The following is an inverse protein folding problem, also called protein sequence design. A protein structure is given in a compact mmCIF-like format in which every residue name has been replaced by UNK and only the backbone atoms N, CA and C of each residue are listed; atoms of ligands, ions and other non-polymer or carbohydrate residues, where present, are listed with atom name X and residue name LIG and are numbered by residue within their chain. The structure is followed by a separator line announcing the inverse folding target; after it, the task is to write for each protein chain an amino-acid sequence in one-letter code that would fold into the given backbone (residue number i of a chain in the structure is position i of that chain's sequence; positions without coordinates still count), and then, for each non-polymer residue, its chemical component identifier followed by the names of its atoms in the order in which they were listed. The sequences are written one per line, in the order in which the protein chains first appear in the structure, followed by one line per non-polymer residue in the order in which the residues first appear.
data_IF_125729816029
#
_entry.id   IF_125729816029
#
_cell.length_a   1.000
_cell.length_b   1.000
_cell.length_c   1.000
_cell.angle_alpha   90.00
_cell.angle_beta   90.00
_cell.angle_gamma   90.00
#
_symmetry.space_group_name_H-M   'P 1'
#
loop_
_entity.id
_entity.type
_entity.pdbx_description
1 polymer ?
#
# COMPACT_ATOMS: atom_id res chain seq x y z
N UNK A 1 -17.71 -3.94 -1.02
CA UNK A 1 -17.85 -3.32 0.44
C UNK A 1 -17.16 -3.71 1.98
N UNK A 2 -16.07 -3.24 2.15
CA UNK A 2 -15.18 -3.99 3.32
C UNK A 2 -15.46 -3.19 4.75
N UNK A 3 -16.11 -3.62 5.90
CA UNK A 3 -15.78 -3.21 7.22
C UNK A 3 -14.84 -3.63 8.30
N UNK A 4 -14.76 -2.96 8.96
CA UNK A 4 -14.08 -3.03 10.24
C UNK A 4 -15.09 -2.83 11.73
N UNK A 5 -15.45 -3.44 12.12
CA UNK A 5 -16.10 -3.67 13.55
C UNK A 5 -15.11 -3.14 15.07
N UNK A 6 -15.12 -2.03 15.36
CA UNK A 6 -14.66 -1.53 16.42
C UNK A 6 -15.29 -1.96 17.50
N UNK A 7 -14.62 -2.41 18.94
CA UNK A 7 -15.25 -2.84 19.83
C UNK A 7 -14.98 -2.72 21.62
N UNK A 8 -15.78 -1.73 21.89
CA UNK A 8 -15.44 -0.95 23.23
C UNK A 8 -16.18 -0.99 24.38
N UNK A 9 -15.89 -1.19 25.45
CA UNK A 9 -17.26 -1.73 26.60
C UNK A 9 -18.50 -1.27 26.47
N UNK A 10 -18.97 0.19 25.75
CA UNK A 10 -19.73 0.74 25.71
C UNK A 10 -20.21 1.52 24.70
N UNK A 11 -19.61 0.51 23.62
CA UNK A 11 -20.09 1.01 22.16
C UNK A 11 -19.44 0.00 20.94
N UNK A 12 -20.66 -0.17 20.29
CA UNK A 12 -20.15 -0.54 18.86
C UNK A 12 -19.88 0.40 17.58
N UNK A 13 -18.75 0.73 17.23
CA UNK A 13 -18.77 1.70 15.47
C UNK A 13 -18.23 0.92 14.67
N UNK A 14 -19.23 0.85 13.55
CA UNK A 14 -18.53 -0.21 12.11
C UNK A 14 -18.18 1.35 11.36
N UNK A 15 -16.97 0.87 11.01
CA UNK A 15 -16.06 1.50 9.94
C UNK A 15 -16.23 1.11 8.67
N UNK A 16 -16.82 1.92 7.60
CA UNK A 16 -16.89 0.98 6.05
C UNK A 16 -15.71 1.38 5.08
N UNK A 17 -15.59 0.36 3.73
CA UNK A 17 -14.60 1.26 3.06
C UNK A 17 -15.15 0.42 1.64
N UNK A 18 -14.51 1.21 0.79
CA UNK A 18 -15.07 0.76 -0.82
C UNK A 18 -13.99 -0.35 -1.18
N UNK A 19 -12.99 -0.07 -1.13
CA UNK A 19 -11.93 -1.16 -1.18
C UNK A 19 -11.17 -1.75 -0.13
N UNK A 20 -10.92 -3.21 -0.39
CA UNK A 20 -10.01 -4.07 0.57
C UNK A 20 -8.64 -3.56 1.30
N UNK A 21 -8.03 -2.36 0.12
CA UNK A 21 -6.63 -2.14 0.55
C UNK A 21 -6.78 -1.18 1.50
N UNK A 22 -8.04 -0.28 1.44
CA UNK A 22 -8.33 1.29 2.65
C UNK A 22 -8.55 0.25 3.58
N UNK A 23 -10.01 -0.49 3.59
CA UNK A 23 -9.74 -1.51 5.27
C UNK A 23 -8.32 -2.12 5.92
N UNK A 24 -7.41 -2.65 5.19
CA UNK A 24 -6.08 -3.49 5.62
C UNK A 24 -5.01 -1.75 5.93
N UNK A 25 -5.15 -0.80 5.33
CA UNK A 25 -4.85 0.35 5.37
C UNK A 25 -5.33 1.09 6.82
N UNK A 26 -6.43 0.94 6.98
CA UNK A 26 -7.03 1.67 7.80
C UNK A 26 -7.02 0.35 9.39
N UNK A 27 -6.42 -0.57 9.11
CA UNK A 27 -6.61 -1.39 10.41
C UNK A 27 -4.51 -1.27 10.64
N UNK A 28 -3.98 -1.36 9.66
CA UNK A 28 -2.54 -0.85 9.99
C UNK A 28 -1.95 0.38 10.86
N UNK A 29 -3.08 1.43 10.41
CA UNK A 29 -2.68 2.47 11.18
C UNK A 29 -3.55 2.57 12.61
N UNK A 30 -4.25 1.76 12.86
CA UNK A 30 -4.49 1.71 13.81
C UNK A 30 -3.72 0.48 15.13
N UNK A 31 -2.65 0.08 14.43
CA UNK A 31 -2.00 -0.67 14.90
C UNK A 31 -0.66 0.51 15.83
N UNK A 32 -0.72 1.72 15.46
CA UNK A 32 0.30 2.63 15.92
C UNK A 32 -0.47 3.54 17.19
N UNK A 33 0.40 3.04 18.17
CA UNK A 33 0.25 3.42 19.70
C UNK A 33 -0.17 5.01 19.11
N UNK A 34 -1.06 5.94 20.03
CA UNK A 34 -1.78 6.97 19.59
C UNK A 34 -2.75 7.37 18.47
N UNK A 35 -2.69 6.51 17.28
CA UNK A 35 -3.60 6.61 16.48
C UNK A 35 -5.07 5.91 16.98
N UNK A 36 -6.45 6.50 17.41
CA UNK A 36 -7.39 5.45 16.96
C UNK A 36 -8.55 5.86 15.78
N UNK A 37 -9.70 5.23 16.15
CA UNK A 37 -10.63 5.15 14.87
C UNK A 37 -10.48 6.48 13.83
N UNK A 38 -11.35 7.01 14.57
CA UNK A 38 -10.98 8.60 14.17
C UNK A 38 -10.08 9.24 13.19
N UNK A 39 -9.26 9.28 13.98
CA UNK A 39 -8.05 10.01 13.26
C UNK A 39 -7.22 8.86 12.17
N UNK A 40 -7.70 7.73 11.85
CA UNK A 40 -7.19 6.74 10.94
C UNK A 40 -8.07 6.83 9.60
N UNK A 41 -9.34 7.34 10.04
CA UNK A 41 -10.46 7.73 9.40
C UNK A 41 -10.07 9.01 8.44
N UNK A 42 -9.32 9.98 9.49
CA UNK A 42 -9.49 11.67 8.92
C UNK A 42 -7.76 11.08 7.70
N UNK A 43 -6.91 10.55 8.40
CA UNK A 43 -5.98 10.10 7.48
C UNK A 43 -5.97 9.13 6.08
N UNK A 44 -7.47 8.55 6.02
CA UNK A 44 -7.45 7.92 4.36
C UNK A 44 -8.54 9.23 3.52
N UNK A 45 -9.55 9.84 4.92
CA UNK A 45 -9.97 11.06 4.20
C UNK A 45 -9.05 12.25 2.68
N UNK A 46 -7.70 12.13 4.02
CA UNK A 46 -7.07 13.35 3.08
C UNK A 46 -6.36 12.75 1.08
N UNK A 47 -6.15 11.64 1.10
CA UNK A 47 -5.47 11.02 0.18
C UNK A 47 -5.61 10.14 -0.21
N UNK A 48 -5.59 9.13 -1.28
CA UNK A 48 -5.74 7.57 -1.26
C UNK A 48 -4.65 7.03 -0.54
N UNK A 49 -4.95 5.44 -0.43
CA UNK A 49 -3.89 4.70 0.12
C UNK A 49 -2.57 4.73 -0.50
N UNK A 50 -2.13 4.72 -1.79
CA UNK A 50 -1.43 4.71 -2.54
C UNK A 50 -0.43 6.12 -2.76
N UNK A 51 -1.07 7.38 -2.33
CA UNK A 51 -0.48 8.86 -1.88
C UNK A 51 0.16 8.45 -0.56
N UNK A 52 -0.66 8.05 0.53
CA UNK A 52 0.12 7.69 1.69
C UNK A 52 1.11 7.05 2.04
N UNK A 53 1.02 6.13 1.22
CA UNK A 53 2.18 5.18 0.79
C UNK A 53 3.20 5.62 0.50
N UNK A 54 3.24 6.77 -0.17
CA UNK A 54 4.21 7.50 -1.09
C UNK A 54 4.40 8.76 -0.04
N UNK A 55 4.04 9.26 0.72
CA UNK A 55 4.39 10.23 1.92
C UNK A 55 5.23 9.65 2.77
N UNK A 56 4.18 8.28 3.49
CA UNK A 56 5.39 7.91 4.32
C UNK A 56 6.64 7.42 4.35
N UNK A 57 6.73 6.80 2.88
CA UNK A 57 7.91 6.53 2.28
C UNK A 57 9.10 7.39 1.84
N UNK A 58 8.67 8.35 1.62
CA UNK A 58 9.47 9.97 1.44
C UNK A 58 9.65 10.80 2.61
N UNK A 59 8.60 10.31 3.83
CA UNK A 59 8.78 10.93 4.71
C UNK A 59 8.13 11.91 5.65
N UNK A 60 6.98 12.39 4.21
CA UNK A 60 6.56 13.80 4.70
C UNK A 60 5.92 13.97 5.73
N UNK A 61 6.12 14.39 6.89
CA UNK A 61 5.84 14.51 8.28
C UNK A 61 4.35 15.91 8.39
N UNK A 62 4.70 16.34 7.20
CA UNK A 62 3.73 17.99 7.19
C UNK A 62 2.51 17.29 6.28
N UNK A 63 2.90 16.31 5.60
CA UNK A 63 1.69 15.27 5.19
C UNK A 63 0.07 15.27 6.14
N UNK A 64 1.07 14.46 6.76
CA UNK A 64 0.29 13.55 7.95
C UNK A 64 -0.71 14.80 9.14
N UNK A 65 0.17 15.95 9.37
CA UNK A 65 -0.10 16.28 10.53
C UNK A 65 -1.02 17.52 9.72
N UNK A 66 -1.51 17.06 9.09
CA UNK A 66 -2.72 18.03 7.88
C UNK A 66 -4.05 17.22 8.95
N UNK A 67 -3.50 16.32 9.19
CA UNK A 67 -5.33 15.40 9.70
C UNK A 67 -5.22 15.80 11.67
N UNK A 68 -6.56 16.52 11.48
CA UNK A 68 -6.46 16.91 13.14
C UNK A 68 -6.70 15.76 14.12
N UNK A 69 -5.72 15.68 15.07
CA UNK A 69 -5.39 14.54 16.26
C UNK A 69 -4.38 14.14 15.94
N UNK A 70 -3.55 14.24 14.22
CA UNK A 70 -2.17 13.86 14.07
C UNK A 70 -1.15 15.14 14.45
N UNK A 71 -0.12 15.43 15.78
CA UNK A 71 0.91 16.18 15.74
C UNK A 71 1.63 15.54 14.72
N UNK A 72 3.13 16.41 14.91
CA UNK A 72 4.58 15.58 14.40
C UNK A 72 5.06 14.56 15.04
N UNK A 73 4.83 14.18 16.45
CA UNK A 73 5.49 13.12 17.13
C UNK A 73 4.43 11.74 16.57
N UNK A 74 3.42 11.99 16.36
CA UNK A 74 2.78 10.93 15.91
C UNK A 74 2.79 10.63 14.62
N UNK A 75 2.86 11.58 13.73
CA UNK A 75 3.25 11.49 12.07
C UNK A 75 4.60 11.18 11.97
N UNK A 76 5.71 11.28 12.92
CA UNK A 76 6.97 10.86 12.95
C UNK A 76 7.30 9.35 13.04
N UNK A 77 6.44 8.61 14.42
CA UNK A 77 5.84 7.32 14.62
C UNK A 77 5.13 6.59 13.80
N UNK A 78 3.84 6.91 12.89
CA UNK A 78 3.61 6.66 12.03
C UNK A 78 4.85 6.40 10.83
N UNK A 79 5.45 7.19 10.52
CA UNK A 79 6.28 7.53 8.89
C UNK A 79 7.52 6.09 9.64
N UNK A 80 7.71 6.07 10.43
CA UNK A 80 8.85 5.19 11.44
C UNK A 80 8.48 3.63 11.51
N UNK A 81 6.72 3.52 12.24
CA UNK A 81 6.40 1.91 11.88
C UNK A 81 6.01 1.54 10.50
N UNK A 82 5.45 2.46 9.61
CA UNK A 82 4.58 1.69 8.61
C UNK A 82 5.82 1.90 7.48
N UNK A 83 6.44 2.37 6.95
CA UNK A 83 7.64 2.43 6.60
C UNK A 83 7.85 0.94 6.28
N UNK A 84 8.22 -0.02 6.94
CA UNK A 84 8.52 -1.53 6.96
C UNK A 84 7.54 -2.16 7.29
N UNK A 85 6.52 -1.44 7.50
CA UNK A 85 5.00 -2.56 7.37
C UNK A 85 4.60 -2.75 5.87
N UNK A 86 4.34 -1.20 5.26
CA UNK A 86 4.26 -1.20 3.89
C UNK A 86 4.74 -2.16 2.86
N UNK A 87 5.93 -2.05 2.74
CA UNK A 87 6.49 -2.93 1.74
C UNK A 87 6.16 -4.33 2.29
N UNK A 88 6.10 -4.75 3.25
CA UNK A 88 5.63 -6.27 3.80
C UNK A 88 4.19 -7.32 3.85
N UNK A 89 3.37 -5.87 3.46
CA UNK A 89 2.20 -6.10 3.01
C UNK A 89 1.75 -5.67 1.66
N UNK A 90 2.42 -5.69 1.12
CA UNK A 90 2.18 -5.62 -0.47
C UNK A 90 2.01 -4.01 -0.63
N UNK A 91 1.43 -3.20 -0.01
CA UNK A 91 1.38 -1.82 -0.42
C UNK A 91 2.65 -1.61 -0.76
N UNK A 92 2.80 -0.78 -1.99
CA UNK A 92 3.74 -0.33 -2.43
C UNK A 92 3.57 0.93 -3.43
N UNK A 93 4.20 1.76 -3.70
CA UNK A 93 3.91 3.49 -4.08
C UNK A 93 4.47 2.83 -5.10
N UNK A 94 3.59 1.81 -6.33
CA UNK A 94 3.95 1.44 -7.67
C UNK A 94 2.47 2.62 -8.24
N UNK A 95 2.98 3.39 -9.43
CA UNK A 95 1.78 3.53 -10.55
C UNK A 95 1.19 2.90 -10.55
N UNK A 96 0.00 2.81 -11.19
CA UNK A 96 -1.10 1.97 -11.70
C UNK A 96 -0.71 0.99 -12.55
N UNK A 97 -0.84 -0.32 -12.44
CA UNK A 97 -0.34 -1.40 -13.36
C UNK A 97 -0.52 -0.76 -15.08
N UNK A 98 0.24 -0.81 -16.12
CA UNK A 98 -0.16 -0.21 -17.00
C UNK A 98 -0.97 -1.63 -17.77
N UNK A 99 -1.63 -1.49 -19.44
CA UNK A 99 -1.81 -2.53 -19.78
C UNK A 99 -0.81 -3.99 -20.21
N UNK A 100 0.41 -3.27 -19.98
CA UNK A 100 1.42 -3.75 -20.99
C UNK A 100 1.95 -4.98 -19.11
N UNK A 101 2.00 -4.08 -18.47
CA UNK A 101 2.10 -5.03 -16.95
C UNK A 101 1.21 -5.88 -16.50
N UNK A 102 0.03 -5.72 -16.97
CA UNK A 102 -0.95 -7.38 -16.46
C UNK A 102 -0.52 -8.13 -17.69
N UNK A 103 -0.29 -8.05 -18.70
CA UNK A 103 0.47 -9.14 -20.25
C UNK A 103 1.45 -9.93 -19.68
N UNK A 104 2.49 -9.06 -19.05
CA UNK A 104 3.74 -9.30 -18.68
C UNK A 104 3.51 -10.20 -17.30
N UNK A 105 2.50 -10.27 -16.48
CA UNK A 105 1.82 -10.74 -15.73
C UNK A 105 1.27 -11.94 -15.79
N UNK A 106 0.35 -11.58 -16.23
CA UNK A 106 -0.35 -13.05 -16.94
C UNK A 106 0.45 -14.26 -17.75
N UNK A 107 1.73 -13.65 -19.05
CA UNK A 107 2.29 -14.76 -19.33
C UNK A 107 3.66 -15.10 -18.06
N UNK A 108 3.72 -14.62 -17.00
CA UNK A 108 4.87 -15.11 -16.04
C UNK A 108 4.27 -16.50 -15.01
N UNK A 109 2.80 -15.77 -14.98
CA UNK A 109 2.01 -16.53 -14.00
C UNK A 109 1.58 -17.87 -15.17
N UNK A 110 1.20 -18.18 -16.70
CA UNK A 110 1.34 -19.50 -17.60
C UNK A 110 2.54 -19.97 -17.39
N UNK A 111 4.15 -19.24 -17.00
CA UNK A 111 4.99 -19.93 -16.56
C UNK A 111 5.19 -20.93 -15.36
N UNK A 112 4.55 -20.91 -14.67
CA UNK A 112 4.57 -21.12 -13.28
C UNK A 112 4.31 -20.45 -11.98
N UNK A 113 4.76 -19.03 -12.04
CA UNK A 113 5.14 -18.22 -11.36
C UNK A 113 3.73 -17.78 -9.99
N UNK A 114 4.30 -17.40 -8.85
CA UNK A 114 2.98 -16.91 -8.32
C UNK A 114 2.22 -15.22 -8.78
N UNK A 115 1.21 -15.37 -8.61
CA UNK A 115 0.68 -14.11 -8.83
C UNK A 115 1.38 -12.51 -8.12
N UNK A 116 2.22 -12.98 -6.94
CA UNK A 116 2.75 -12.66 -6.50
C UNK A 116 4.25 -11.99 -6.36
N UNK A 117 4.83 -13.25 -7.16
CA UNK A 117 6.35 -13.12 -8.00
C UNK A 117 6.33 -12.53 -8.98
N UNK A 118 5.47 -12.69 -9.70
CA UNK A 118 4.77 -11.78 -11.23
C UNK A 118 4.81 -10.37 -11.15
N UNK A 119 3.69 -9.73 -10.23
CA UNK A 119 3.67 -8.72 -9.79
C UNK A 119 4.90 -7.99 -9.09
N UNK A 120 5.92 -8.73 -8.81
CA UNK A 120 7.58 -8.17 -7.75
C UNK A 120 7.92 -7.79 -9.13
N UNK A 121 7.90 -9.16 -10.04
CA UNK A 121 9.13 -8.78 -11.62
C UNK A 121 8.88 -7.96 -12.34
N UNK A 122 8.02 -7.83 -12.60
CA UNK A 122 6.98 -6.55 -13.81
C UNK A 122 7.32 -5.11 -12.81
N UNK A 123 6.98 -5.41 -11.67
CA UNK A 123 7.67 -3.59 -10.63
C UNK A 123 9.26 -3.37 -10.89
N UNK A 124 9.83 -4.58 -10.53
CA UNK A 124 11.24 -4.50 -10.66
C UNK A 124 11.84 -4.28 -11.39
N UNK A 125 11.21 -4.12 -12.84
CA UNK A 125 11.71 -4.14 -14.49
C UNK A 125 12.10 -2.38 -14.57
N UNK A 126 13.54 -1.69 -15.08
CA UNK A 126 13.38 -1.17 -15.28
C UNK A 126 12.59 -0.15 -16.60
N UNK A 127 12.32 1.40 -16.01
CA UNK A 127 10.89 1.91 -16.73
C UNK A 127 11.66 2.14 -18.29
N UNK A 128 12.78 1.64 -18.61
CA UNK A 128 13.32 2.17 -20.13
C UNK A 128 12.93 0.78 -21.00
N UNK A 129 12.55 -0.73 -20.32
CA UNK A 129 12.22 -1.54 -21.16
C UNK A 129 10.89 -1.22 -21.48
N UNK A 130 10.59 -1.08 -23.33
CA UNK A 130 9.42 -1.20 -24.07
C UNK A 130 9.78 -2.21 -24.70
N UNK A 131 7.84 -2.80 -24.34
CA UNK A 131 7.76 -3.98 -25.04
C UNK A 131 7.27 -5.34 -24.54
N UNK A 132 6.33 -6.13 -24.38
CA UNK A 132 5.77 -6.96 -23.67
C UNK A 132 6.56 -8.51 -23.41
N UNK A 133 7.48 -8.68 -24.65
CA UNK A 133 8.68 -10.12 -24.97
C UNK A 133 10.02 -9.34 -23.98
N UNK A 134 10.14 -8.05 -24.39
CA UNK A 134 11.77 -7.89 -23.34
C UNK A 134 11.35 -7.61 -22.17
N UNK A 135 10.17 -7.21 -21.67
CA UNK A 135 9.95 -7.10 -20.51
C UNK A 135 9.83 -8.39 -19.82
N UNK A 136 9.47 -9.63 -20.21
CA UNK A 136 9.45 -11.02 -19.50
C UNK A 136 10.61 -11.62 -19.38
N UNK A 137 11.55 -11.20 -20.72
CA UNK A 137 12.69 -11.79 -20.54
C UNK A 137 13.31 -10.95 -19.18
N UNK A 138 13.42 -9.52 -19.15
CA UNK A 138 14.31 -9.39 -17.67
C UNK A 138 13.39 -9.36 -16.50
N UNK A 139 12.07 -9.53 -16.83
CA UNK A 139 11.54 -10.15 -15.63
C UNK A 139 12.08 -11.71 -15.20
N UNK A 140 12.23 -12.50 -15.97
CA UNK A 140 12.83 -13.89 -15.65
C UNK A 140 13.89 -14.01 -15.71
N UNK A 141 14.69 -12.66 -15.90
CA UNK A 141 15.91 -13.04 -15.19
C UNK A 141 16.18 -12.47 -13.94
N UNK A 142 15.48 -11.68 -13.32
CA UNK A 142 15.34 -10.86 -12.31
C UNK A 142 14.43 -12.57 -11.31
N UNK A 143 13.74 -12.91 -12.00
CA UNK A 143 13.12 -14.63 -10.94
C UNK A 143 14.05 -15.31 -10.63
N UNK A 144 14.91 -15.87 -11.75
CA UNK A 144 15.77 -16.74 -11.77
C UNK A 144 17.24 -16.48 -11.19
N UNK A 145 17.15 -15.48 -10.12
CA UNK A 145 18.00 -15.43 -9.25
C UNK A 145 17.29 -15.77 -7.77
#
# INVERSE_FOLDING_TARGET
MHTHLNVREEALDLYGFLTQEELKFFELLLTISGVGPKVALGVLSIASVKTLVSAIAKGEVEFLTKVSGIGTKIAQKIILELKDKIVKLGFEAGEAATLEDYEVIDALIGLGYTPNQARRAVRDLPKDVKGVEKRIKEALKTLGK
#
